data_IF_404137448288
#
_entry.id   IF_404137448288
#
_cell.length_a   1.000
_cell.length_b   1.000
_cell.length_c   1.000
_cell.angle_alpha   90.00
_cell.angle_beta   90.00
_cell.angle_gamma   90.00
#
_symmetry.space_group_name_H-M   'P 1'
#
loop_
_entity.id
_entity.type
_entity.pdbx_description
1 polymer ?
#
# COMPACT_ATOMS: atom_id res chain seq x y z
N UNK A 1 -11.06 21.03 9.72
CA UNK A 1 -11.94 19.96 8.81
C UNK A 1 -11.95 18.77 9.07
N UNK A 2 -12.79 17.95 9.56
CA UNK A 2 -12.09 16.56 10.08
C UNK A 2 -11.46 15.98 8.98
N UNK A 3 -10.02 14.98 9.30
CA UNK A 3 -9.00 14.86 8.22
C UNK A 3 -9.84 13.24 7.78
N UNK A 4 -9.57 13.35 6.88
CA UNK A 4 -10.26 11.48 6.36
C UNK A 4 -9.09 10.93 6.42
N UNK A 5 -9.37 9.27 7.28
CA UNK A 5 -8.46 8.55 7.68
C UNK A 5 -8.63 7.19 6.53
N UNK A 6 -7.15 7.30 5.88
CA UNK A 6 -6.85 6.40 4.83
C UNK A 6 -5.95 5.15 5.04
N UNK A 7 -6.12 4.04 4.58
CA UNK A 7 -5.20 3.47 4.44
C UNK A 7 -5.16 2.93 2.67
N UNK A 8 -3.88 3.22 1.97
CA UNK A 8 -3.00 3.23 1.43
C UNK A 8 -2.63 2.27 0.24
N UNK A 9 -3.60 0.75 -0.25
CA UNK A 9 -3.27 0.09 -1.08
C UNK A 9 -2.58 -0.39 -2.45
N UNK A 10 -1.82 -0.07 -2.48
CA UNK A 10 -0.51 0.17 -3.38
C UNK A 10 0.19 -0.85 -4.06
N UNK A 11 0.98 -0.67 -5.38
CA UNK A 11 2.66 -1.89 -6.01
C UNK A 11 3.26 -0.69 -6.60
N UNK A 12 4.19 0.12 -5.73
CA UNK A 12 4.23 1.00 -5.95
C UNK A 12 5.19 1.49 -7.54
N UNK A 13 4.62 1.68 -8.52
CA UNK A 13 4.60 2.37 -9.90
C UNK A 13 4.64 3.61 -9.70
N UNK A 14 4.97 4.42 -10.75
CA UNK A 14 5.04 5.69 -11.16
C UNK A 14 3.79 6.40 -10.06
N UNK A 15 2.65 6.45 -10.84
CA UNK A 15 1.65 7.20 -10.38
C UNK A 15 1.63 7.13 -9.03
N UNK A 16 1.41 5.65 -8.72
CA UNK A 16 1.35 5.01 -6.96
C UNK A 16 2.37 6.15 -6.19
N UNK A 17 3.69 6.35 -6.61
CA UNK A 17 4.63 6.95 -6.06
C UNK A 17 3.99 8.70 -5.60
N UNK A 18 3.29 8.77 -6.79
CA UNK A 18 2.87 10.30 -6.45
C UNK A 18 1.49 10.54 -5.41
N UNK A 19 0.65 8.87 -5.82
CA UNK A 19 -0.54 8.85 -5.07
C UNK A 19 0.20 9.32 -3.40
N UNK A 20 1.29 8.57 -3.12
CA UNK A 20 1.85 8.32 -1.90
C UNK A 20 2.69 9.55 -1.35
N UNK A 21 3.25 10.85 -2.01
CA UNK A 21 3.27 11.75 -1.66
C UNK A 21 2.17 12.67 -1.60
N UNK A 22 0.91 12.61 -2.81
CA UNK A 22 0.10 13.33 -2.03
C UNK A 22 -0.85 12.97 -0.77
N UNK A 23 -1.00 11.87 -0.88
CA UNK A 23 -1.65 11.43 0.46
C UNK A 23 -0.69 11.69 1.69
N UNK A 24 0.41 11.65 1.51
CA UNK A 24 1.34 12.10 3.04
C UNK A 24 1.32 13.20 3.34
N UNK A 25 0.81 14.37 2.33
CA UNK A 25 0.99 15.70 2.33
C UNK A 25 0.19 16.69 2.64
N UNK A 26 -1.11 15.75 1.93
CA UNK A 26 -2.20 16.67 1.69
C UNK A 26 -3.16 16.48 3.16
N UNK A 27 -3.33 17.88 4.05
CA UNK A 27 -4.02 18.57 4.84
C UNK A 27 -5.28 17.59 5.59
N UNK A 28 -6.27 17.02 4.11
CA UNK A 28 -7.33 16.99 4.48
C UNK A 28 -7.41 15.22 4.64
N UNK A 29 -6.17 14.63 4.50
CA UNK A 29 -5.57 13.28 4.39
C UNK A 29 -5.48 12.99 5.44
N UNK A 30 -5.54 11.96 6.53
CA UNK A 30 -4.91 11.06 7.47
C UNK A 30 -4.61 9.70 7.04
N UNK A 31 -3.08 9.70 6.77
CA UNK A 31 -3.04 8.39 6.03
C UNK A 31 -2.05 7.68 7.34
N UNK A 32 -3.47 6.55 7.60
CA UNK A 32 -2.77 5.56 8.86
C UNK A 32 -2.00 4.27 8.49
N UNK A 33 -1.80 4.06 7.12
CA UNK A 33 -0.41 3.38 6.68
C UNK A 33 -0.63 3.00 5.23
N UNK A 34 0.29 2.41 5.13
CA UNK A 34 0.81 2.39 3.31
C UNK A 34 0.51 0.47 3.43
N UNK A 35 -0.20 0.07 2.17
CA UNK A 35 -0.01 -1.57 2.32
C UNK A 35 0.73 -2.15 0.88
N UNK A 36 1.40 -2.75 0.73
CA UNK A 36 1.76 -2.99 -0.36
C UNK A 36 1.57 -4.11 -1.22
N UNK A 37 1.04 -4.36 -2.57
CA UNK A 37 1.21 -5.42 -2.95
C UNK A 37 1.97 -5.79 -4.34
N UNK A 38 1.81 -7.47 -5.36
CA UNK A 38 2.38 -7.40 -5.88
C UNK A 38 1.21 -6.84 -7.22
N UNK A 39 1.91 -6.14 -8.03
CA UNK A 39 1.24 -5.86 -9.53
C UNK A 39 2.30 -5.59 -10.46
N UNK A 40 2.09 -3.86 -10.48
CA UNK A 40 3.22 -3.52 -12.02
C UNK A 40 4.81 -4.24 -11.43
N UNK A 41 5.20 -4.49 -10.29
CA UNK A 41 6.52 -5.35 -10.19
C UNK A 41 5.59 -6.35 -9.01
N UNK A 42 6.90 -7.17 -9.31
CA UNK A 42 6.77 -8.47 -7.95
C UNK A 42 6.98 -7.78 -6.73
N UNK A 43 6.55 -8.14 -5.33
CA UNK A 43 6.43 -7.71 -4.11
C UNK A 43 7.49 -7.01 -3.54
N UNK A 44 8.27 -7.68 -3.62
CA UNK A 44 10.14 -7.51 -3.36
C UNK A 44 10.45 -6.06 -4.27
N UNK A 45 10.27 -5.48 -5.49
CA UNK A 45 10.47 -4.63 -5.86
C UNK A 45 9.25 -3.43 -5.34
N UNK A 46 8.06 -3.67 -5.61
CA UNK A 46 6.56 -2.60 -4.87
C UNK A 46 7.13 -2.19 -3.77
N UNK A 47 7.66 -3.17 -2.91
CA UNK A 47 7.82 -2.99 -1.42
C UNK A 47 9.13 -2.54 -1.22
N UNK A 48 10.02 -2.69 -1.70
CA UNK A 48 11.63 -1.68 -1.73
C UNK A 48 11.13 0.05 -2.47
N UNK A 49 10.33 -0.78 -3.64
CA UNK A 49 9.78 1.20 -4.25
C UNK A 49 8.65 2.02 -3.00
N UNK A 50 7.88 1.62 -2.68
CA UNK A 50 6.99 2.14 -1.62
C UNK A 50 8.24 2.22 -0.20
N UNK A 51 8.99 1.54 0.05
CA UNK A 51 10.05 2.27 1.12
C UNK A 51 10.87 3.23 0.77
N UNK A 52 11.50 3.41 -0.26
CA UNK A 52 12.29 4.27 -0.75
C UNK A 52 11.73 5.48 -1.14
N UNK A 53 10.62 5.75 -1.77
CA UNK A 53 9.35 6.89 -1.83
C UNK A 53 9.08 7.56 -0.42
N UNK A 54 8.87 6.99 0.54
CA UNK A 54 8.94 7.38 2.09
C UNK A 54 10.09 7.43 2.63
N UNK A 55 11.14 6.64 2.02
CA UNK A 55 12.12 7.29 2.85
C UNK A 55 12.52 8.80 2.29
N UNK A 56 12.10 8.84 0.66
CA UNK A 56 12.92 10.27 0.02
C UNK A 56 12.29 11.01 0.60
N UNK A 57 10.96 11.12 0.76
CA UNK A 57 9.96 12.25 0.91
C UNK A 57 9.71 12.32 2.82
N UNK A 58 10.19 11.92 3.45
CA UNK A 58 10.39 11.98 5.26
C UNK A 58 8.71 11.73 5.57
N UNK A 59 8.37 10.67 4.86
CA UNK A 59 7.32 10.03 5.61
C UNK A 59 7.25 9.16 6.40
N UNK A 60 6.84 9.13 7.87
CA UNK A 60 6.85 8.64 9.17
C UNK A 60 5.64 7.63 8.82
N UNK A 61 5.28 7.17 7.96
CA UNK A 61 3.80 6.06 8.14
C UNK A 61 4.13 5.12 7.87
N UNK A 62 3.50 3.65 8.81
CA UNK A 62 4.46 2.29 8.65
C UNK A 62 3.41 2.14 7.61
N UNK A 63 4.52 1.12 6.84
CA UNK A 63 4.52 0.38 5.66
C UNK A 63 4.35 -1.38 5.82
N UNK A 64 3.38 -1.96 5.44
CA UNK A 64 3.13 -3.41 5.25
C UNK A 64 2.94 -3.70 3.77
N UNK A 65 4.32 -5.09 4.09
CA UNK A 65 4.27 -6.31 2.88
C UNK A 65 2.80 -6.78 3.27
N UNK A 66 2.58 -7.60 1.58
CA UNK A 66 1.43 -7.88 1.65
C UNK A 66 1.28 -8.82 0.91
N UNK A 67 0.12 -9.44 -0.08
CA UNK A 67 -0.10 -10.38 -0.87
C UNK A 67 0.98 -10.33 -2.66
N UNK A 68 1.95 -11.42 -2.25
CA UNK A 68 3.39 -11.79 -3.56
C UNK A 68 2.89 -12.07 -4.57
N UNK A 69 1.58 -12.54 -4.84
CA UNK A 69 1.07 -13.26 -6.16
C UNK A 69 -0.81 -12.82 -5.71
N UNK A 70 -1.76 -12.91 -6.98
CA UNK A 70 -2.82 -13.10 -6.81
C UNK A 70 -3.37 -14.27 -5.82
N UNK A 71 -4.76 -13.86 -5.97
CA UNK A 71 -5.39 -15.41 -5.24
C UNK A 71 -5.97 -16.29 -6.30
N UNK A 72 -5.82 -16.35 -7.03
CA UNK A 72 -5.63 -17.75 -7.86
C UNK A 72 -5.05 -17.43 -9.33
N UNK A 73 -4.89 -17.03 -9.91
CA UNK A 73 -4.32 -16.37 -11.46
C UNK A 73 -3.10 -16.61 -11.84
N UNK A 74 -2.36 -17.21 -12.60
CA UNK A 74 -1.11 -16.50 -12.89
C UNK A 74 -0.74 -15.47 -12.52
N UNK A 75 0.70 -14.58 -12.13
CA UNK A 75 1.41 -13.74 -11.74
C UNK A 75 1.23 -12.94 -13.19
N UNK A 76 1.43 -11.82 -13.53
CA UNK A 76 1.49 -10.77 -14.55
C UNK A 76 2.15 -9.60 -13.99
N UNK A 77 3.47 -8.87 -14.47
CA UNK A 77 3.51 -7.32 -14.07
C UNK A 77 3.65 -6.91 -15.59
N UNK A 78 3.70 -4.99 -15.33
CA UNK A 78 3.65 -3.95 -16.51
C UNK A 78 5.24 -4.08 -16.02
N UNK A 79 6.16 -4.50 -15.96
CA UNK A 79 7.74 -4.10 -16.56
C UNK A 79 7.77 -3.23 -17.75
N UNK A 80 6.97 -3.26 -18.95
CA UNK A 80 7.45 -2.65 -20.33
C UNK A 80 6.75 -1.24 -20.21
N UNK A 81 5.99 -0.76 -18.98
CA UNK A 81 5.62 0.71 -19.08
C UNK A 81 6.70 1.05 -17.33
N UNK A 82 6.53 0.41 -16.54
CA UNK A 82 7.28 0.85 -15.30
C UNK A 82 8.42 0.12 -15.00
N UNK A 83 9.15 -0.17 -15.77
CA UNK A 83 10.65 -0.83 -15.92
C UNK A 83 10.92 -1.54 -15.16
N UNK A 84 12.71 -2.06 -14.77
CA UNK A 84 13.09 -3.50 -14.32
C UNK A 84 12.79 -3.22 -13.13
N UNK A 85 12.89 -2.28 -12.34
CA UNK A 85 12.93 -1.75 -11.30
C UNK A 85 11.50 -1.54 -10.27
N UNK A 86 10.28 -1.75 -11.78
CA UNK A 86 9.35 -0.96 -11.09
C UNK A 86 9.18 0.56 -11.17
N UNK A 87 9.97 1.30 -10.66
CA UNK A 87 10.13 2.71 -10.64
C UNK A 87 11.12 3.15 -11.39
N UNK A 88 11.89 2.79 -13.18
CA UNK A 88 12.52 3.29 -13.00
C UNK A 88 12.61 4.83 -13.77
N UNK A 89 13.81 5.64 -13.29
CA UNK A 89 14.01 7.05 -13.49
C UNK A 89 14.83 7.48 -12.22
N UNK A 90 14.20 7.57 -11.04
CA UNK A 90 14.63 7.81 -10.17
C UNK A 90 15.84 6.88 -8.89
N UNK A 91 16.68 7.67 -8.58
CA UNK A 91 17.97 7.38 -8.26
C UNK A 91 17.79 7.06 -6.77
N UNK A 92 17.92 6.46 -5.53
CA UNK A 92 17.03 6.49 -4.42
C UNK A 92 18.69 6.11 -3.60
N UNK A 93 19.05 6.68 -2.52
CA UNK A 93 19.62 6.77 -1.24
C UNK A 93 19.95 5.16 -0.48
N UNK A 94 20.52 4.60 -0.04
CA UNK A 94 20.63 3.46 0.52
C UNK A 94 19.70 3.52 1.49
N UNK A 95 18.93 2.25 1.17
CA UNK A 95 17.74 2.08 2.36
C UNK A 95 17.84 1.94 3.86
N UNK A 96 17.44 2.72 4.45
CA UNK A 96 17.43 2.32 6.01
C UNK A 96 16.20 2.03 6.77
N UNK A 97 15.18 2.43 6.17
CA UNK A 97 14.07 1.73 6.86
C UNK A 97 13.74 1.08 6.07
N UNK A 98 12.80 0.25 7.26
CA UNK A 98 11.93 -1.44 6.92
C UNK A 98 10.75 -1.32 7.16
N UNK A 99 10.34 -2.14 5.86
CA UNK A 99 8.79 -2.92 6.18
C UNK A 99 8.26 -3.26 8.31
N UNK A 100 7.16 -3.05 8.11
CA UNK A 100 6.80 -3.58 9.17
C UNK A 100 6.61 -5.39 9.58
N UNK A 101 6.85 -5.59 10.86
CA UNK A 101 6.66 -7.04 10.67
C UNK A 101 5.31 -7.98 10.46
N UNK A 102 4.55 -6.90 10.62
CA UNK A 102 2.43 -7.37 10.72
C UNK A 102 2.40 -7.65 8.97
N UNK A 103 1.64 -8.52 8.32
CA UNK A 103 1.48 -8.61 6.75
C UNK A 103 0.48 -7.62 6.80
N UNK A 104 0.39 -7.06 5.26
CA UNK A 104 -0.86 -6.13 5.36
C UNK A 104 -2.27 -6.46 5.63
N UNK A 105 -2.64 -7.97 5.02
CA UNK A 105 -3.87 -8.36 4.86
C UNK A 105 -4.37 -8.09 6.66
N UNK A 106 -3.14 -8.36 7.88
CA UNK A 106 -3.64 -8.67 9.14
C UNK A 106 -3.91 -7.03 9.45
N UNK A 107 -2.73 -6.52 8.77
CA UNK A 107 -2.70 -5.09 9.89
C UNK A 107 -4.69 -4.23 9.23
N UNK A 108 -4.79 -4.57 7.80
CA UNK A 108 -6.07 -3.97 7.39
C UNK A 108 -7.05 -4.51 8.29
N UNK A 109 -7.17 -5.89 8.57
CA UNK A 109 -8.24 -6.44 9.25
C UNK A 109 -8.18 -5.89 10.90
N UNK A 110 -7.15 -5.78 11.74
CA UNK A 110 -6.78 -5.39 13.05
C UNK A 110 -7.55 -4.14 12.90
N UNK A 111 -6.58 -2.99 11.81
CA UNK A 111 -7.51 -1.46 12.07
C UNK A 111 -8.85 -1.13 11.75
N UNK A 112 -8.87 -2.04 10.78
CA UNK A 112 -10.69 -2.04 10.66
C UNK A 112 -11.63 -2.17 12.02
N UNK A 113 -11.36 -3.56 12.05
CA UNK A 113 -12.14 -4.04 13.12
C UNK A 113 -11.84 -3.15 14.64
N UNK A 114 -10.74 -2.30 14.66
CA UNK A 114 -10.96 -1.70 16.18
C UNK A 114 -11.04 0.10 15.76
N UNK A 115 -11.50 0.19 14.58
CA UNK A 115 -12.08 1.44 14.29
C UNK A 115 -13.63 1.74 14.13
N UNK A 116 -14.04 2.70 14.79
CA UNK A 116 -15.17 3.50 14.79
C UNK A 116 -16.66 3.29 13.50
N UNK A 117 -15.53 2.77 11.98
CA UNK A 117 -16.14 2.99 11.23
C UNK A 117 -15.63 4.23 9.94
N UNK A 118 -14.90 4.74 10.27
CA UNK A 118 -14.08 5.85 9.50
C UNK A 118 -12.93 5.72 8.53
N UNK A 119 -12.67 4.62 8.42
CA UNK A 119 -11.58 4.49 7.91
C UNK A 119 -11.85 4.36 6.40
N UNK A 120 -11.20 4.78 5.14
CA UNK A 120 -11.63 4.92 4.11
C UNK A 120 -9.95 3.94 3.61
N UNK A 121 -10.77 2.49 2.62
CA UNK A 121 -9.88 1.88 1.97
C UNK A 121 -9.41 2.77 0.66
N UNK A 122 -8.42 2.80 0.03
CA UNK A 122 -7.48 3.52 -1.33
C UNK A 122 -6.88 2.55 -1.73
N UNK A 123 -7.55 1.29 -2.67
CA UNK A 123 -6.22 0.53 -3.26
C UNK A 123 -6.42 1.12 -4.60
N UNK A 124 -5.20 1.16 -5.20
CA UNK A 124 -4.62 1.77 -6.28
C UNK A 124 -3.95 0.33 -7.04
N UNK A 125 -3.49 -0.87 -6.98
CA UNK A 125 -2.63 -1.46 -7.03
C UNK A 125 -4.19 -2.58 -7.42
N UNK A 126 -3.22 -4.13 -7.68
CA UNK A 126 -4.10 -5.18 -7.61
C UNK A 126 -5.29 -5.54 -6.20
N UNK A 127 -6.24 -5.75 -6.56
CA UNK A 127 -7.32 -6.43 -4.98
C UNK A 127 -6.71 -7.02 -4.01
N UNK A 128 -5.85 -8.11 -4.25
CA UNK A 128 -5.24 -9.09 -3.66
C UNK A 128 -5.59 -8.85 -1.99
N UNK A 129 -4.84 -8.09 -1.43
CA UNK A 129 -4.88 -7.74 0.07
C UNK A 129 -6.34 -7.11 0.22
N UNK A 130 -7.25 -6.86 -0.33
CA UNK A 130 -8.60 -6.15 0.10
C UNK A 130 -9.46 -7.07 -0.21
N UNK A 131 -9.84 -8.30 -1.24
CA UNK A 131 -9.95 -9.57 -0.94
C UNK A 131 -9.54 -10.52 -0.50
N UNK A 132 -8.22 -11.14 0.22
CA UNK A 132 -8.27 -11.39 1.16
C UNK A 132 -8.40 -11.07 2.85
N UNK A 133 -8.90 -10.21 2.89
CA UNK A 133 -9.08 -8.94 4.01
C UNK A 133 -11.03 -9.46 4.63
N UNK A 134 -11.30 -9.24 3.40
CA UNK A 134 -12.72 -9.57 3.42
C UNK A 134 -13.09 -11.06 3.52
N UNK A 135 -12.39 -11.18 2.71
CA UNK A 135 -12.56 -13.33 2.58
C UNK A 135 -12.48 -13.80 4.43
N UNK A 136 -11.26 -13.20 4.89
CA UNK A 136 -10.83 -13.94 6.12
C UNK A 136 -11.10 -13.20 7.19
N UNK A 137 -12.00 -11.67 7.28
CA UNK A 137 -12.46 -11.29 8.04
C UNK A 137 -14.01 -10.74 7.58
N UNK A 138 -14.95 -11.06 7.18
CA UNK A 138 -16.26 -10.45 6.63
C UNK A 138 -16.96 -9.60 7.56
N UNK A 139 -16.92 -9.21 8.83
CA UNK A 139 -17.30 -8.64 9.70
C UNK A 139 -16.26 -6.93 9.53
N UNK A 140 -15.41 -6.91 8.68
CA UNK A 140 -14.91 -5.85 8.23
C UNK A 140 -15.57 -5.12 7.26
N UNK A 141 -16.74 -5.56 6.74
CA UNK A 141 -17.74 -5.03 5.45
C UNK A 141 -18.35 -3.57 5.90
N UNK A 142 -19.21 -3.96 6.88
CA UNK A 142 -20.03 -3.03 8.03
C UNK A 142 -19.19 -1.57 8.35
N UNK A 143 -17.86 -1.88 8.24
CA UNK A 143 -16.99 -0.65 8.61
C UNK A 143 -15.91 0.12 7.87
N UNK A 144 -16.40 -0.37 6.61
CA UNK A 144 -15.79 0.51 5.47
C UNK A 144 -16.48 1.66 4.75
N UNK A 145 -16.44 2.71 5.08
CA UNK A 145 -17.87 3.82 4.89
C UNK A 145 -17.92 3.78 3.75
#
# INVERSE_FOLDING_TARGET
>A
MEKRKIILDCDPGHDDAIAIMMAAKHPAIDLLGITIVAGNQTLDKTLINGLNVCQKLEINVPVYAGMPQPIMRQQIVADNIHGETGLDGPVFEPLTRQAESTHAVKYIIDTLMASDGDITLVPVGPLSNIAVAMRMQPAILPKIP
#
